data_IF_457762443925
#
_entry.id   IF_457762443925
#
_cell.length_a   1.000
_cell.length_b   1.000
_cell.length_c   1.000
_cell.angle_alpha   90.00
_cell.angle_beta   90.00
_cell.angle_gamma   90.00
#
_symmetry.space_group_name_H-M   'P 1'
#
loop_
_entity.id
_entity.type
_entity.pdbx_description
1 polymer ?
#
# COMPACT_ATOMS: atom_id res chain seq x y z
N UNK A 1 -15.67 10.35 5.27
CA UNK A 1 -15.38 9.19 6.13
C UNK A 1 -15.12 8.47 5.02
N UNK A 2 -13.67 7.65 5.44
CA UNK A 2 -12.95 6.40 5.08
C UNK A 2 -14.00 4.97 5.19
N UNK A 3 -14.82 4.89 5.96
CA UNK A 3 -15.81 3.84 5.90
C UNK A 3 -16.44 3.59 4.67
N UNK A 4 -16.91 4.81 3.72
CA UNK A 4 -17.54 5.15 2.56
C UNK A 4 -16.70 4.02 1.44
N UNK A 5 -14.99 4.09 1.39
CA UNK A 5 -14.53 4.06 0.85
C UNK A 5 -13.67 2.91 0.82
N UNK A 6 -13.17 2.25 1.84
CA UNK A 6 -12.78 1.27 2.61
C UNK A 6 -13.25 0.49 3.49
N UNK A 7 -13.42 -0.92 3.11
CA UNK A 7 -14.38 -1.65 3.72
C UNK A 7 -14.25 -2.38 5.16
N UNK A 8 -12.57 -2.48 4.99
CA UNK A 8 -12.08 -3.01 6.56
C UNK A 8 -12.01 -1.92 7.61
N UNK A 9 -12.86 -2.26 8.48
CA UNK A 9 -12.86 -1.41 9.94
C UNK A 9 -11.44 -0.71 10.17
N UNK A 10 -10.80 -2.18 10.40
CA UNK A 10 -9.23 -1.38 11.12
C UNK A 10 -8.25 -0.77 10.57
N UNK A 11 -8.43 -0.75 8.79
CA UNK A 11 -7.74 -0.16 8.11
C UNK A 11 -8.55 1.33 8.31
N UNK A 12 -9.84 1.26 7.94
CA UNK A 12 -10.25 2.67 8.13
C UNK A 12 -10.13 3.55 8.94
N UNK A 13 -10.03 3.20 10.37
CA UNK A 13 -9.55 3.49 11.18
C UNK A 13 -7.76 3.79 11.12
N UNK A 14 -7.41 3.10 10.83
CA UNK A 14 -5.97 3.25 10.70
C UNK A 14 -5.44 4.80 9.65
N UNK A 15 -6.20 4.57 8.70
CA UNK A 15 -6.25 5.87 7.69
C UNK A 15 -6.91 7.28 8.19
N UNK A 16 -7.76 6.83 8.85
CA UNK A 16 -8.32 8.11 9.50
C UNK A 16 -7.29 8.74 10.60
N UNK A 17 -6.59 8.01 11.29
CA UNK A 17 -5.76 8.71 12.49
C UNK A 17 -4.31 9.13 11.94
N UNK A 18 -4.02 8.67 10.64
CA UNK A 18 -3.22 8.68 9.95
C UNK A 18 -3.12 10.23 9.02
N UNK A 19 -4.47 10.68 8.62
CA UNK A 19 -4.66 11.52 7.29
C UNK A 19 -6.00 12.40 8.13
N UNK A 20 -6.65 12.00 8.79
CA UNK A 20 -7.96 12.44 8.94
C UNK A 20 -9.16 11.84 7.68
N UNK A 21 -9.64 12.97 7.38
CA UNK A 21 -10.99 12.91 6.00
C UNK A 21 -10.24 12.59 5.23
N UNK A 22 -11.16 11.49 3.77
CA UNK A 22 -10.47 11.59 2.83
C UNK A 22 -10.64 12.55 2.20
N UNK A 23 -9.69 12.93 1.14
CA UNK A 23 -10.08 14.08 -0.12
C UNK A 23 -10.27 13.37 -1.16
N UNK A 24 -11.26 14.20 -2.04
CA UNK A 24 -11.68 13.84 -3.21
C UNK A 24 -10.63 13.02 -4.12
N UNK A 25 -9.08 13.36 -4.12
CA UNK A 25 -8.10 12.57 -4.61
C UNK A 25 -7.37 11.20 -4.11
N UNK A 26 -7.85 10.89 -2.65
CA UNK A 26 -7.92 9.44 -2.26
C UNK A 26 -8.93 8.61 -2.58
N UNK A 27 -10.19 9.27 -2.74
CA UNK A 27 -11.23 8.27 -3.09
C UNK A 27 -11.05 7.92 -4.20
N UNK A 28 -10.81 8.68 -5.19
CA UNK A 28 -10.68 8.70 -6.99
C UNK A 28 -9.30 7.89 -6.82
N UNK A 29 -8.48 7.91 -6.01
CA UNK A 29 -7.28 6.72 -6.08
C UNK A 29 -7.76 5.44 -5.83
N UNK A 30 -8.59 5.27 -4.77
CA UNK A 30 -9.10 4.14 -3.93
C UNK A 30 -10.02 3.12 -5.49
N UNK A 31 -10.66 4.26 -5.46
CA UNK A 31 -12.54 3.79 -6.78
C UNK A 31 -11.39 2.97 -7.87
N UNK A 32 -10.27 3.88 -8.51
CA UNK A 32 -9.23 3.51 -9.41
C UNK A 32 -8.69 2.33 -9.13
N UNK A 33 -7.88 2.52 -8.09
CA UNK A 33 -6.95 0.96 -8.05
C UNK A 33 -8.01 -0.28 -7.69
N UNK A 34 -8.87 0.00 -6.86
CA UNK A 34 -9.96 -1.47 -6.42
C UNK A 34 -10.73 -1.46 -8.20
N UNK A 35 -10.99 -0.70 -9.11
CA UNK A 35 -11.47 -1.42 -10.70
C UNK A 35 -10.15 -1.64 -11.32
N UNK A 36 -9.10 -1.89 -10.56
CA UNK A 36 -8.21 -2.56 -11.47
C UNK A 36 -7.57 -1.45 -13.02
N UNK A 37 -7.66 -0.46 -12.79
CA UNK A 37 -7.58 1.07 -13.57
C UNK A 37 -5.92 1.43 -13.61
N UNK A 38 -5.31 1.09 -14.57
CA UNK A 38 -3.69 2.13 -14.50
C UNK A 38 -3.86 3.24 -14.42
N UNK A 39 -3.62 3.83 -13.42
CA UNK A 39 -3.50 5.49 -12.39
C UNK A 39 -2.15 6.24 -13.06
N UNK A 40 -2.18 7.35 -13.36
CA UNK A 40 -1.24 8.41 -13.41
C UNK A 40 -1.55 9.45 -12.41
N UNK A 41 -0.85 9.46 -11.57
CA UNK A 41 -1.48 10.53 -10.46
C UNK A 41 -0.67 11.73 -9.84
N UNK A 42 -0.79 12.99 -10.13
CA UNK A 42 0.11 13.82 -9.73
C UNK A 42 -0.97 14.77 -9.13
N UNK A 43 0.00 15.66 -7.83
CA UNK A 43 -0.95 15.93 -6.29
C UNK A 43 0.18 17.05 -6.08
N UNK A 44 0.19 17.58 -5.53
CA UNK A 44 1.15 18.79 -4.10
C UNK A 44 1.15 17.64 -3.70
N UNK A 45 2.61 18.16 -2.93
CA UNK A 45 3.53 17.59 -2.18
C UNK A 45 2.80 17.48 -0.54
N UNK A 46 1.76 18.08 -0.37
CA UNK A 46 0.73 18.11 0.97
C UNK A 46 -0.19 16.89 0.73
N UNK A 47 -0.61 16.53 -0.41
CA UNK A 47 -1.69 15.40 -0.17
C UNK A 47 -1.42 14.22 -0.27
N UNK A 48 -0.16 13.90 -0.11
CA UNK A 48 0.18 12.49 1.02
C UNK A 48 -0.12 11.61 0.36
N UNK A 49 -0.48 11.45 -1.03
CA UNK A 49 -1.16 9.92 -2.07
C UNK A 49 -0.32 8.94 -1.53
N UNK A 50 0.94 8.52 -0.56
CA UNK A 50 0.96 7.51 -0.11
C UNK A 50 0.39 6.74 0.68
N UNK A 51 -0.37 7.30 1.37
CA UNK A 51 -1.81 6.97 2.08
C UNK A 51 -2.64 6.14 1.68
N UNK A 52 -2.84 7.29 0.29
CA UNK A 52 -3.95 6.89 -0.58
C UNK A 52 -4.22 5.06 -1.04
N UNK A 53 -3.07 5.16 -2.14
CA UNK A 53 -2.30 4.15 -2.89
C UNK A 53 -2.34 2.66 -1.60
N UNK A 54 -1.67 3.31 -0.80
CA UNK A 54 -1.69 1.98 0.19
C UNK A 54 -2.47 1.48 1.13
N UNK A 55 -3.19 2.15 1.23
CA UNK A 55 -4.70 1.96 1.82
C UNK A 55 -5.65 1.07 0.52
N UNK A 56 -5.98 1.68 -0.28
CA UNK A 56 -6.18 0.76 -1.79
C UNK A 56 -5.89 0.09 -1.74
N UNK A 57 -4.62 -0.38 -1.92
CA UNK A 57 -3.70 -1.74 -2.21
C UNK A 57 -4.00 -2.82 -0.97
N UNK A 58 -4.21 -2.08 0.12
CA UNK A 58 -4.43 -3.05 1.52
C UNK A 58 -5.91 -3.51 1.34
N UNK A 59 -6.56 -2.65 1.59
CA UNK A 59 -8.16 -2.98 1.55
C UNK A 59 -8.67 -3.85 -0.17
N UNK A 60 -8.24 -3.80 -0.92
CA UNK A 60 -7.79 -4.99 -2.28
C UNK A 60 -7.52 -6.08 -1.56
N UNK A 61 -6.10 -6.20 -1.17
CA UNK A 61 -5.79 -7.66 -0.72
C UNK A 61 -6.64 -8.48 0.23
N UNK A 62 -7.13 -7.73 1.08
CA UNK A 62 -8.09 -8.02 2.58
C UNK A 62 -9.32 -8.83 1.53
N UNK A 63 -9.96 -7.91 0.51
CA UNK A 63 -10.93 -8.94 0.13
C UNK A 63 -10.61 -9.96 -1.16
N UNK A 64 -9.93 -9.35 -1.69
CA UNK A 64 -9.15 -11.32 -2.52
C UNK A 64 -8.71 -12.43 -2.08
N UNK A 65 -8.49 -12.35 -0.84
CA UNK A 65 -8.05 -13.43 0.10
C UNK A 65 -8.38 -14.66 -0.11
N UNK A 66 -9.02 -15.33 -1.32
CA UNK A 66 -9.68 -16.35 -1.53
C UNK A 66 -8.56 -16.75 -2.98
N UNK A 67 -8.09 -16.05 -3.25
CA UNK A 67 -7.33 -16.47 -4.75
C UNK A 67 -5.56 -15.86 -4.46
N UNK A 68 -5.02 -16.30 -3.76
CA UNK A 68 -3.57 -17.41 -3.87
C UNK A 68 -2.63 -16.48 -3.08
N UNK A 69 -1.39 -16.84 -3.37
CA UNK A 69 -0.47 -15.41 -3.03
C UNK A 69 -0.52 -14.22 -4.09
N UNK A 70 -0.96 -13.28 -3.88
CA UNK A 70 -0.67 -12.05 -4.48
C UNK A 70 -0.14 -10.98 -3.79
N UNK A 71 0.90 -11.04 -4.55
CA UNK A 71 2.11 -9.90 -4.06
C UNK A 71 2.17 -9.08 -5.16
N UNK A 72 2.28 -7.28 -4.31
CA UNK A 72 2.32 -5.71 -4.87
C UNK A 72 3.52 -5.62 -4.78
N UNK A 73 4.23 -5.37 -6.04
CA UNK A 73 5.39 -4.60 -5.94
C UNK A 73 5.23 -3.10 -6.19
N UNK A 74 5.77 -2.10 -5.07
CA UNK A 74 5.72 -0.63 -4.62
C UNK A 74 7.37 -0.87 -4.96
N UNK A 75 7.40 -0.14 -6.00
CA UNK A 75 9.16 0.15 -6.86
C UNK A 75 9.54 1.80 -6.60
N UNK A 76 10.15 2.08 -6.00
CA UNK A 76 10.71 3.70 -5.54
C UNK A 76 12.43 4.03 -5.90
N UNK A 77 12.82 5.35 -6.20
CA UNK A 77 13.76 5.57 -6.78
C UNK A 77 15.29 5.72 -5.72
N UNK A 78 14.25 5.80 -4.49
CA UNK A 78 15.65 6.10 -3.72
C UNK A 78 15.00 5.38 -2.12
N UNK A 79 16.13 4.69 -1.28
CA UNK A 79 16.35 3.72 -0.21
C UNK A 79 15.39 4.66 0.74
N UNK A 80 15.96 5.49 0.46
CA UNK A 80 14.79 6.52 1.96
C UNK A 80 13.50 6.36 1.59
N UNK A 81 12.80 6.48 0.66
CA UNK A 81 11.42 6.69 0.29
C UNK A 81 10.75 5.49 0.42
N UNK A 82 11.80 4.41 0.21
CA UNK A 82 11.47 3.06 0.39
C UNK A 82 11.35 2.82 1.90
N UNK A 83 12.25 3.04 2.66
CA UNK A 83 11.91 2.94 4.15
C UNK A 83 10.87 3.64 4.63
N UNK A 84 10.23 5.39 4.32
CA UNK A 84 9.25 5.81 4.45
C UNK A 84 7.85 5.22 4.04
N UNK A 85 7.60 4.58 3.04
CA UNK A 85 6.61 3.78 2.72
C UNK A 85 6.11 2.11 3.69
N UNK A 86 7.30 2.14 3.63
CA UNK A 86 7.12 0.47 4.23
C UNK A 86 6.59 0.92 5.63
N UNK A 87 7.15 1.84 6.72
CA UNK A 87 6.80 2.71 7.54
C UNK A 87 5.35 3.27 7.79
N UNK A 88 4.52 3.80 6.54
CA UNK A 88 3.27 4.13 6.47
C UNK A 88 2.67 2.35 6.27
N UNK A 89 3.41 1.72 5.61
CA UNK A 89 2.72 0.38 5.26
C UNK A 89 2.12 -0.37 6.72
N UNK A 90 3.59 -0.43 7.48
CA UNK A 90 3.22 -0.69 8.92
C UNK A 90 2.26 -0.56 9.99
N UNK A 91 2.47 1.57 9.76
CA UNK A 91 1.03 1.64 10.26
C UNK A 91 -0.34 1.23 10.35
N UNK A 92 -0.43 1.45 8.82
CA UNK A 92 -1.79 0.97 8.15
C UNK A 92 -2.45 -0.34 8.55
N UNK A 93 -1.18 -1.37 8.06
CA UNK A 93 -1.55 -2.55 9.09
C UNK A 93 -1.75 -2.63 10.41
N UNK A 94 -1.48 -1.39 11.00
CA UNK A 94 -1.59 -1.47 12.97
C UNK A 94 -2.85 -2.93 13.23
N UNK A 95 -2.90 -4.28 14.09
CA UNK A 95 -4.30 -4.98 14.19
C UNK A 95 -4.86 -5.51 12.89
N UNK A 96 -3.70 -5.52 11.52
CA UNK A 96 -4.33 -6.12 10.58
C UNK A 96 -3.49 -7.18 10.51
N UNK A 97 -3.93 -9.04 10.81
CA UNK A 97 -2.16 -10.13 10.85
C UNK A 97 -2.20 -10.81 9.36
N UNK A 98 -3.45 -10.26 8.57
CA UNK A 98 -3.63 -11.27 7.35
C UNK A 98 -2.47 -10.96 6.26
N UNK A 99 -1.92 -9.66 5.81
CA UNK A 99 -1.23 -9.08 5.40
C UNK A 99 0.14 -9.01 5.96
N UNK A 100 1.12 -9.57 4.95
CA UNK A 100 2.44 -9.41 5.59
C UNK A 100 3.32 -8.03 4.16
N UNK A 101 4.24 -7.09 4.74
CA UNK A 101 4.74 -6.19 3.84
C UNK A 101 6.10 -6.05 4.38
N UNK A 102 7.25 -6.69 3.39
CA UNK A 102 8.33 -6.72 3.30
C UNK A 102 8.85 -5.07 2.52
N UNK A 103 10.41 -5.15 2.80
CA UNK A 103 10.99 -3.56 2.26
C UNK A 103 12.65 -4.66 1.57
N UNK A 104 12.80 -4.80 0.45
CA UNK A 104 13.54 -5.68 0.34
C UNK A 104 15.23 -4.79 0.40
N UNK A 105 16.25 -5.20 0.93
CA UNK A 105 17.71 -4.70 0.62
C UNK A 105 18.68 -5.83 0.42
N UNK A 106 18.15 -7.32 0.87
CA UNK A 106 18.48 -8.90 0.33
C UNK A 106 18.25 -9.84 -0.25
N UNK A 107 18.78 -11.00 0.12
CA UNK A 107 18.33 -11.89 -0.89
C UNK A 107 16.97 -12.60 -0.83
N UNK A 108 16.28 -12.26 -2.06
CA UNK A 108 15.00 -13.13 -2.65
C UNK A 108 14.25 -14.26 -1.99
N UNK A 109 15.42 -15.07 -1.05
CA UNK A 109 15.10 -16.31 -0.80
C UNK A 109 13.69 -16.35 0.21
N UNK A 110 13.46 -15.37 1.40
CA UNK A 110 12.60 -14.69 2.23
C UNK A 110 11.02 -14.19 1.50
N UNK A 111 10.92 -14.54 0.43
CA UNK A 111 9.81 -13.83 -0.14
C UNK A 111 8.76 -14.12 -0.19
N UNK A 112 8.78 -15.96 0.23
CA UNK A 112 7.64 -16.98 0.06
C UNK A 112 5.94 -16.54 0.63
N UNK A 113 6.06 -15.70 1.62
CA UNK A 113 4.35 -14.87 1.94
C UNK A 113 4.81 -13.87 2.25
N UNK A 114 5.22 -13.10 1.18
CA UNK A 114 5.30 -11.43 0.97
C UNK A 114 3.45 -10.96 0.07
N UNK A 115 3.15 -10.41 0.81
CA UNK A 115 1.12 -9.20 0.28
C UNK A 115 1.73 -8.65 -0.40
N UNK A 116 2.59 -7.58 0.09
CA UNK A 116 3.19 -6.64 -0.28
C UNK A 116 5.00 -5.93 -0.40
N UNK A 117 5.60 -6.04 -1.25
CA UNK A 117 6.83 -5.62 -1.59
C UNK A 117 7.49 -4.17 -1.71
N UNK A 118 8.11 -3.53 -0.88
CA UNK A 118 8.93 -2.43 -1.09
C UNK A 118 9.98 -2.60 -1.70
N UNK A 119 10.35 -1.76 -2.79
CA UNK A 119 11.56 -1.76 -3.04
C UNK A 119 12.52 -0.85 -4.28
N UNK A 120 13.57 -1.24 -4.32
CA UNK A 120 14.06 0.15 -5.40
C UNK A 120 14.57 -0.81 -6.64
N UNK A 121 14.69 -0.28 -7.49
CA UNK A 121 14.42 -0.61 -9.14
C UNK A 121 16.60 -2.07 -9.45
N UNK A 122 17.32 -0.72 -8.41
CA UNK A 122 18.19 -1.73 -8.39
C UNK A 122 18.62 -2.89 -7.14
N UNK A 123 17.34 -3.16 -7.05
CA UNK A 123 17.82 -4.85 -5.36
C UNK A 123 16.40 -5.63 -6.34
N UNK A 124 15.74 -5.22 -7.74
CA UNK A 124 15.15 -5.97 -8.88
C UNK A 124 16.12 -6.77 -9.66
N UNK A 125 17.02 -6.10 -10.23
CA UNK A 125 17.95 -6.39 -11.25
C UNK A 125 18.76 -7.22 -10.91
N UNK A 126 19.29 -7.63 -9.57
CA UNK A 126 19.98 -8.72 -8.68
C UNK A 126 20.23 -10.04 -8.82
N UNK A 127 19.17 -10.12 -10.03
CA UNK A 127 18.74 -11.74 -10.29
C UNK A 127 18.88 -11.86 -11.85
#
# INVERSE_FOLDING_TARGET
MWSNVIKNNYLSQNVTHMLGEPSLLHCEMVDGIKSGKNMMVISANNADKRIGYLAAIIDMLLEIQHFGKLSVPIVVSVRELCKQIYMKAKHLLFQIKDLTVIRLYQKMEELIDTNILICTPGTLKKN
#
